data_IF_911698092494
#
_entry.id   IF_911698092494
#
_cell.length_a   1.000
_cell.length_b   1.000
_cell.length_c   1.000
_cell.angle_alpha   90.00
_cell.angle_beta   90.00
_cell.angle_gamma   90.00
#
_symmetry.space_group_name_H-M   'P 1'
#
loop_
_entity.id
_entity.type
_entity.pdbx_description
1 polymer ?
#
# COMPACT_ATOMS: atom_id res chain seq x y z
N UNK A 1 26.33 -0.34 -22.16
CA UNK A 1 24.40 -0.09 -21.42
C UNK A 1 24.51 -0.58 -20.21
N UNK A 2 23.94 0.69 -19.53
CA UNK A 2 23.41 1.01 -18.48
C UNK A 2 21.70 0.21 -17.42
N UNK A 3 21.77 -0.46 -16.51
CA UNK A 3 20.63 -1.34 -16.05
C UNK A 3 19.80 -0.07 -15.81
N UNK A 4 18.62 0.15 -16.03
CA UNK A 4 17.70 1.43 -15.89
C UNK A 4 16.46 0.56 -15.03
N UNK A 5 16.33 0.83 -13.91
CA UNK A 5 15.06 0.54 -12.83
C UNK A 5 14.27 1.88 -12.41
N UNK A 6 12.72 1.40 -12.33
CA UNK A 6 11.54 1.92 -12.29
C UNK A 6 11.24 1.92 -11.08
N UNK A 7 11.22 3.42 -9.81
CA UNK A 7 10.95 3.06 -8.77
C UNK A 7 9.72 3.93 -8.62
N UNK A 8 8.79 3.44 -7.60
CA UNK A 8 7.23 4.55 -7.16
C UNK A 8 7.88 4.36 -5.56
N UNK A 9 7.01 5.51 -5.48
CA UNK A 9 6.54 5.63 -3.94
C UNK A 9 4.95 6.43 -3.86
N UNK A 10 4.43 5.53 -2.83
CA UNK A 10 3.06 6.15 -2.96
C UNK A 10 2.60 5.98 -1.40
N UNK A 11 2.12 7.03 -1.16
CA UNK A 11 1.53 7.23 0.22
C UNK A 11 -0.04 6.77 0.06
N UNK A 12 -0.81 5.37 0.66
CA UNK A 12 -2.09 4.75 0.68
C UNK A 12 -3.01 4.87 1.46
N UNK A 13 -2.58 5.99 1.83
CA UNK A 13 -3.49 6.68 3.10
C UNK A 13 -4.84 5.61 3.67
N UNK A 14 -4.15 5.72 5.06
CA UNK A 14 -4.74 4.33 6.13
C UNK A 14 -6.10 5.07 6.31
N UNK A 15 -6.97 4.59 5.76
CA UNK A 15 -8.57 5.21 6.16
C UNK A 15 -9.03 4.91 7.29
N UNK A 16 -8.66 3.75 7.88
CA UNK A 16 -9.06 3.54 9.60
C UNK A 16 -8.74 4.57 10.76
N UNK A 17 -7.34 5.20 10.18
CA UNK A 17 -6.76 6.16 11.23
C UNK A 17 -7.27 7.68 10.77
N UNK A 18 -7.51 7.44 9.20
CA UNK A 18 -8.09 9.11 9.23
C UNK A 18 -9.52 9.32 9.37
N UNK A 19 -10.40 8.22 9.04
CA UNK A 19 -11.45 8.00 9.61
C UNK A 19 -11.89 9.08 11.29
N UNK A 20 -11.22 8.09 11.79
CA UNK A 20 -11.17 8.62 13.11
C UNK A 20 -10.98 10.13 13.84
N UNK A 21 -9.94 10.15 13.17
CA UNK A 21 -9.75 11.38 13.12
C UNK A 21 -10.28 12.32 12.18
N UNK A 22 -11.16 12.31 11.19
CA UNK A 22 -11.77 13.42 10.26
C UNK A 22 -13.36 13.27 11.19
N UNK A 23 -13.90 12.43 11.91
CA UNK A 23 -15.02 12.01 12.71
C UNK A 23 -14.85 12.83 13.92
N UNK A 24 -13.29 13.22 14.74
CA UNK A 24 -13.26 13.87 15.63
C UNK A 24 -13.07 15.20 15.34
N UNK A 25 -13.05 15.44 14.12
CA UNK A 25 -12.25 16.85 13.90
C UNK A 25 -13.87 16.99 12.97
N UNK A 26 -15.04 16.60 12.81
CA UNK A 26 -16.14 16.74 12.56
C UNK A 26 -16.19 17.23 10.68
N UNK A 27 -15.29 16.59 9.90
CA UNK A 27 -15.10 16.67 9.08
C UNK A 27 -15.74 15.24 8.11
N UNK A 28 -16.41 16.39 7.21
CA UNK A 28 -17.42 14.68 6.59
C UNK A 28 -16.38 13.98 5.29
N UNK A 29 -16.19 12.50 5.40
CA UNK A 29 -15.09 11.98 4.18
C UNK A 29 -16.16 12.38 2.73
N UNK A 30 -14.70 12.94 1.85
CA UNK A 30 -14.79 12.56 0.47
C UNK A 30 -14.28 12.19 -0.25
N UNK A 31 -13.66 11.07 0.59
CA UNK A 31 -12.76 10.27 -0.33
C UNK A 31 -12.77 8.78 -0.53
N UNK A 32 -12.16 8.29 -1.88
CA UNK A 32 -11.99 6.62 -1.82
C UNK A 32 -11.85 5.67 -0.41
N UNK A 33 -12.54 4.49 -0.15
CA UNK A 33 -12.20 3.86 0.42
C UNK A 33 -11.25 2.74 0.38
N UNK A 34 -10.70 2.38 1.43
CA UNK A 34 -9.54 1.30 1.33
C UNK A 34 -9.48 0.06 0.70
N UNK A 35 -10.59 -0.31 0.49
CA UNK A 35 -10.71 -1.42 -0.68
C UNK A 35 -10.97 -1.00 -2.38
N UNK A 36 -10.98 0.37 -2.24
CA UNK A 36 -11.06 0.93 -3.16
C UNK A 36 -9.50 1.40 -4.05
N UNK A 37 -8.69 1.49 -3.03
CA UNK A 37 -7.29 1.89 -3.09
C UNK A 37 -6.61 0.67 -3.21
N UNK A 38 -6.97 -0.10 -2.55
CA UNK A 38 -6.16 -1.77 -3.07
C UNK A 38 -6.62 -2.04 -4.20
N UNK A 39 -7.71 -2.11 -4.78
CA UNK A 39 -8.16 -2.20 -6.08
C UNK A 39 -7.17 -1.53 -7.06
N UNK A 40 -7.40 -0.14 -6.71
CA UNK A 40 -6.99 0.26 -7.76
C UNK A 40 -5.06 0.54 -7.98
N UNK A 41 -4.37 -0.02 -6.63
CA UNK A 41 -2.86 -0.33 -6.32
C UNK A 41 -3.04 -1.73 -7.26
N UNK A 42 -3.66 -2.64 -7.34
CA UNK A 42 -3.43 -3.66 -7.77
C UNK A 42 -3.32 -3.67 -9.39
N UNK A 43 -4.31 -2.52 -9.90
CA UNK A 43 -5.08 -2.40 -11.24
C UNK A 43 -3.32 -1.14 -11.86
N UNK A 44 -2.71 -0.68 -11.12
CA UNK A 44 -1.26 -0.47 -11.50
C UNK A 44 -0.47 -1.02 -11.42
N UNK A 45 -0.21 -1.79 -10.78
CA UNK A 45 1.09 -3.39 -10.23
C UNK A 45 0.58 -3.72 -11.93
N UNK A 46 -0.37 -3.91 -12.48
CA UNK A 46 -0.54 -4.59 -13.45
C UNK A 46 -0.18 -3.62 -15.11
N UNK A 47 -0.91 -2.63 -14.85
CA UNK A 47 -0.56 -1.85 -15.68
C UNK A 47 0.76 -0.91 -16.21
N UNK A 48 1.46 -0.84 -15.59
CA UNK A 48 2.62 -0.34 -14.94
C UNK A 48 3.80 -0.64 -15.00
N UNK A 49 4.95 -0.80 -15.69
CA UNK A 49 6.06 -2.12 -15.09
C UNK A 49 6.77 -1.03 -14.00
N UNK A 50 6.69 -1.51 -13.01
CA UNK A 50 7.55 -0.59 -12.06
C UNK A 50 8.93 -2.02 -12.08
N UNK A 51 9.80 -1.95 -11.12
CA UNK A 51 10.70 -2.65 -10.76
C UNK A 51 10.55 -2.93 -9.15
N UNK A 52 10.24 -1.69 -8.62
CA UNK A 52 10.59 -1.18 -7.24
C UNK A 52 9.04 -0.24 -6.68
N UNK A 53 8.28 -0.61 -5.78
CA UNK A 53 7.35 0.40 -5.40
C UNK A 53 6.65 0.10 -3.95
N UNK A 54 7.46 1.56 -3.44
CA UNK A 54 7.49 1.81 -2.03
C UNK A 54 5.80 2.54 -1.31
N UNK A 55 5.81 2.01 -0.52
CA UNK A 55 4.13 2.23 0.22
C UNK A 55 4.40 2.74 1.71
N UNK A 56 3.23 4.10 1.81
CA UNK A 56 3.53 4.65 3.15
C UNK A 56 2.00 4.39 3.29
N UNK A 57 1.94 4.71 4.99
CA UNK A 57 0.37 4.60 5.70
C UNK A 57 0.31 3.23 5.61
N UNK A 58 0.21 2.29 5.06
CA UNK A 58 -0.12 0.56 4.65
C UNK A 58 -0.56 -0.27 6.18
N UNK A 59 -1.93 -0.01 6.24
CA UNK A 59 -2.90 -0.60 7.62
C UNK A 59 -2.47 -2.29 7.67
N UNK A 60 -2.20 -2.59 8.80
CA UNK A 60 -1.62 -4.48 9.24
C UNK A 60 -3.28 -5.12 8.10
N UNK A 61 -4.04 -4.82 7.95
CA UNK A 61 -4.96 -5.65 7.15
C UNK A 61 -4.79 -5.43 5.92
N UNK A 62 -4.07 -3.51 5.28
CA UNK A 62 -4.20 -3.53 4.07
C UNK A 62 -2.41 -4.90 3.89
N UNK A 63 -1.93 -5.11 4.35
CA UNK A 63 -0.83 -6.07 4.65
C UNK A 63 -1.21 -6.99 4.13
N UNK A 64 -2.01 -7.64 5.17
CA UNK A 64 -2.30 -8.82 4.46
C UNK A 64 -2.93 -8.95 3.09
N UNK A 65 -3.51 -8.01 2.51
CA UNK A 65 -3.85 -8.46 1.32
C UNK A 65 -3.00 -8.11 0.50
N UNK A 66 -1.72 -7.18 0.68
CA UNK A 66 -0.89 -7.44 -0.30
C UNK A 66 -0.05 -8.56 -0.61
N UNK A 67 -0.31 -8.89 0.58
CA UNK A 67 0.94 -10.75 0.63
C UNK A 67 -0.14 -11.25 -0.28
N UNK A 68 -1.14 -11.55 0.20
CA UNK A 68 -2.32 -12.29 -0.63
C UNK A 68 -1.94 -12.19 -2.46
N UNK A 69 -2.21 -10.55 -3.00
CA UNK A 69 -2.24 -9.92 -4.17
C UNK A 69 -0.55 -10.25 -4.64
N UNK A 70 0.67 -10.44 -3.84
CA UNK A 70 1.96 -10.46 -4.34
C UNK A 70 1.80 -11.83 -4.82
N UNK A 71 1.86 -12.69 -3.94
CA UNK A 71 1.86 -14.26 -3.54
C UNK A 71 1.07 -14.76 -5.67
N UNK A 72 -0.04 -14.16 -5.40
CA UNK A 72 -0.55 -14.27 -6.64
C UNK A 72 -0.09 -13.85 -7.68
N UNK A 73 0.32 -12.92 -7.91
CA UNK A 73 1.36 -12.40 -8.90
C UNK A 73 2.52 -12.45 -8.81
N UNK A 74 3.10 -13.27 -8.52
CA UNK A 74 4.84 -13.66 -8.26
C UNK A 74 5.29 -12.51 -7.63
N UNK A 75 4.93 -11.65 -7.28
CA UNK A 75 5.78 -10.36 -6.53
C UNK A 75 6.11 -10.47 -5.27
N UNK A 76 7.16 -10.08 -5.07
CA UNK A 76 7.57 -10.22 -3.27
C UNK A 76 7.24 -8.78 -2.68
N UNK A 77 6.47 -9.30 -1.70
CA UNK A 77 6.51 -8.20 -0.56
C UNK A 77 7.17 -8.23 0.69
N UNK A 78 7.89 -6.82 0.64
CA UNK A 78 8.77 -6.70 1.88
C UNK A 78 8.20 -5.92 2.64
N UNK A 79 7.46 -5.99 4.10
CA UNK A 79 6.62 -5.72 5.37
C UNK A 79 7.39 -5.71 6.38
N UNK A 80 7.23 -4.84 7.52
CA UNK A 80 8.12 -4.80 8.93
C UNK A 80 7.03 -6.36 9.90
N UNK A 81 8.45 -6.30 10.36
CA UNK A 81 7.70 -8.11 10.98
C UNK A 81 6.27 -7.80 11.76
N UNK A 82 5.79 -8.53 12.50
CA UNK A 82 4.44 -8.31 12.76
C UNK A 82 4.51 -8.03 14.63
N UNK A 83 5.91 -7.77 14.97
CA UNK A 83 6.14 -7.14 16.01
C UNK A 83 6.53 -6.16 16.29
N UNK A 84 6.67 -5.32 14.84
CA UNK A 84 7.05 -3.70 14.64
C UNK A 84 6.03 -3.10 13.82
N UNK A 85 4.48 -3.70 13.58
CA UNK A 85 3.58 -3.29 13.13
C UNK A 85 3.23 -2.26 13.90
N UNK A 86 2.81 -0.73 13.31
CA UNK A 86 2.06 -0.13 13.83
C UNK A 86 0.47 -0.26 13.28
N UNK A 87 -0.49 0.60 14.36
CA UNK A 87 -1.93 0.28 13.68
C UNK A 87 -2.30 1.32 12.67
N UNK A 88 -1.09 2.78 12.71
CA UNK A 88 -2.11 3.60 11.74
C UNK A 88 -0.40 3.77 10.52
N UNK A 89 0.49 3.46 10.47
CA UNK A 89 1.49 3.69 9.43
C UNK A 89 2.69 3.07 9.17
N UNK A 90 2.23 1.68 8.51
CA UNK A 90 3.96 0.94 8.21
C UNK A 90 3.75 1.18 6.45
N UNK A 91 5.12 1.55 6.61
CA UNK A 91 5.65 0.95 5.60
C UNK A 91 6.25 0.09 4.69
N UNK A 92 5.77 -0.29 3.44
CA UNK A 92 6.13 -1.67 2.69
C UNK A 92 6.62 -1.45 1.60
N UNK A 93 7.38 -2.22 0.74
CA UNK A 93 7.98 -2.70 -0.61
C UNK A 93 7.03 -3.86 -1.29
N UNK A 94 7.22 -3.45 -2.74
CA UNK A 94 7.00 -4.25 -3.19
C UNK A 94 7.57 -4.59 -4.32
N UNK A 95 8.34 -5.79 -4.69
CA UNK A 95 9.32 -5.53 -5.72
C UNK A 95 8.86 -6.58 -6.87
N UNK A 96 9.30 -5.33 -8.02
CA UNK A 96 8.31 -6.73 -9.57
C UNK A 96 9.55 -7.86 -9.59
N UNK A 97 9.49 -8.94 -10.22
CA UNK A 97 10.80 -9.27 -11.15
C UNK A 97 10.82 -8.58 -12.59
#
# INVERSE_FOLDING_TARGET
MGVKIRVGSWNVYNDAWHSLREAAEGISPARFKSASRLRFLGERFKCTRFDVMCLQEVSPAMISHLQKHCAYNDLTLVAPPQSALTPNSNNCCVLFE
#
